data_IF_394376677776
#
_entry.id   IF_394376677776
#
_cell.length_a   1.000
_cell.length_b   1.000
_cell.length_c   1.000
_cell.angle_alpha   90.00
_cell.angle_beta   90.00
_cell.angle_gamma   90.00
#
_symmetry.space_group_name_H-M   'P 1'
#
loop_
_entity.id
_entity.type
_entity.pdbx_description
1 polymer ?
#
# COMPACT_ATOMS: atom_id res chain seq x y z
N UNK A 1 -1.79 4.82 11.02
CA UNK A 1 -2.04 5.73 10.18
C UNK A 1 -3.42 5.54 9.59
N UNK A 2 -4.14 7.05 8.89
CA UNK A 2 -5.20 6.79 7.85
C UNK A 2 -5.20 6.39 6.84
N UNK A 3 -6.11 6.09 5.94
CA UNK A 3 -6.19 5.89 4.80
C UNK A 3 -6.40 7.32 4.40
N UNK A 4 -6.60 8.05 4.47
CA UNK A 4 -6.53 9.51 3.79
C UNK A 4 -4.83 9.60 4.02
N UNK A 5 -3.77 10.07 5.09
CA UNK A 5 -2.90 9.83 5.01
C UNK A 5 -2.16 9.23 4.16
N UNK A 6 -2.32 8.15 3.79
CA UNK A 6 -1.38 6.87 2.99
C UNK A 6 -1.74 7.72 1.58
N UNK A 7 -3.25 8.11 0.92
CA UNK A 7 -3.88 8.86 -0.56
C UNK A 7 -2.95 10.17 -0.56
N UNK A 8 -2.64 10.81 0.40
CA UNK A 8 -2.45 11.67 0.32
C UNK A 8 -0.50 12.11 -0.16
N UNK A 9 0.12 10.91 0.47
CA UNK A 9 1.31 10.71 0.04
C UNK A 9 1.39 10.56 -0.88
N UNK A 10 0.52 9.22 -1.21
CA UNK A 10 1.14 8.63 -2.73
C UNK A 10 0.70 9.89 -3.97
N UNK A 11 -0.21 10.67 -3.62
CA UNK A 11 -0.78 12.29 -4.86
C UNK A 11 0.39 12.47 -4.65
N UNK A 12 1.09 13.23 -3.47
CA UNK A 12 2.17 13.89 -3.19
C UNK A 12 3.51 13.02 -4.40
N UNK A 13 3.65 12.15 -4.19
CA UNK A 13 5.00 10.89 -4.94
C UNK A 13 4.71 10.91 -6.43
N UNK A 14 3.78 10.39 -6.68
CA UNK A 14 3.48 10.01 -8.12
C UNK A 14 2.49 11.37 -8.83
N UNK A 15 2.22 12.41 -8.33
CA UNK A 15 1.72 13.52 -8.83
C UNK A 15 0.41 13.06 -9.39
N UNK A 16 -0.67 12.61 -8.81
CA UNK A 16 -1.85 12.22 -9.41
C UNK A 16 -2.77 12.71 -8.34
N UNK A 17 -3.87 12.04 -8.58
CA UNK A 17 -5.35 12.54 -7.86
C UNK A 17 -5.58 11.65 -7.07
N UNK A 18 -6.63 12.00 -6.78
CA UNK A 18 -6.96 11.04 -5.30
C UNK A 18 -7.60 9.45 -5.70
N UNK A 19 -8.43 9.54 -6.78
CA UNK A 19 -9.01 8.59 -7.53
C UNK A 19 -7.95 7.79 -7.96
N UNK A 20 -6.97 8.31 -9.10
CA UNK A 20 -5.76 7.46 -9.10
C UNK A 20 -5.11 6.86 -8.07
N UNK A 21 -4.63 7.60 -7.12
CA UNK A 21 -4.08 7.22 -6.01
C UNK A 21 -4.33 6.00 -5.24
N UNK A 22 -5.75 6.30 -4.85
CA UNK A 22 -6.63 4.87 -4.24
C UNK A 22 -6.14 4.14 -5.40
N UNK A 23 -6.53 3.81 -6.51
CA UNK A 23 -6.67 2.74 -7.66
C UNK A 23 -5.01 2.47 -7.35
N UNK A 24 -4.31 2.70 -6.88
CA UNK A 24 -2.66 2.18 -6.97
C UNK A 24 -2.85 1.51 -5.67
N UNK A 25 -3.07 2.47 -4.53
CA UNK A 25 -3.58 1.30 -3.05
C UNK A 25 -4.08 0.60 -3.11
N UNK A 26 -5.19 0.58 -4.07
CA UNK A 26 -6.16 -0.76 -3.83
C UNK A 26 -5.70 -2.07 -4.26
N UNK A 27 -4.96 -1.32 -5.76
CA UNK A 27 -3.82 -2.50 -6.39
C UNK A 27 -3.41 -3.06 -5.69
N UNK A 28 -2.24 -2.58 -4.81
CA UNK A 28 -0.94 -3.02 -3.81
C UNK A 28 -1.67 -3.97 -2.62
N UNK A 29 -2.81 -3.49 -2.51
CA UNK A 29 -3.79 -4.29 -1.41
C UNK A 29 -3.72 -5.25 -1.80
N UNK A 30 -4.29 -5.04 -3.14
CA UNK A 30 -5.15 -6.81 -3.97
C UNK A 30 -3.59 -7.56 -4.00
N UNK A 31 -3.01 -7.64 -4.64
CA UNK A 31 -1.70 -8.47 -4.83
C UNK A 31 -1.07 -8.99 -3.27
N UNK A 32 -0.77 -7.59 -2.21
CA UNK A 32 -0.58 -8.55 -1.11
C UNK A 32 -1.43 -9.64 -0.55
N UNK A 33 -2.78 -9.12 -0.75
CA UNK A 33 -3.51 -10.07 -1.01
C UNK A 33 -3.51 -11.53 -1.26
N UNK A 34 -3.53 -11.35 -2.48
CA UNK A 34 -2.99 -12.74 -3.50
C UNK A 34 -1.67 -13.42 -2.98
N UNK A 35 -1.14 -12.65 -2.54
CA UNK A 35 0.30 -13.46 -1.55
C UNK A 35 0.09 -13.99 -0.38
N UNK A 36 -1.16 -13.64 0.39
CA UNK A 36 -1.32 -14.16 1.22
C UNK A 36 -2.43 -15.75 1.28
N UNK A 37 -3.01 -14.95 0.36
CA UNK A 37 -3.65 -16.37 0.48
C UNK A 37 -3.04 -18.10 -0.06
N UNK A 38 -1.84 -17.48 -0.72
CA UNK A 38 -1.38 -18.66 -1.48
C UNK A 38 -0.12 -18.96 0.01
N UNK A 39 0.01 -18.13 1.03
CA UNK A 39 1.26 -18.14 2.07
C UNK A 39 2.22 -17.73 1.65
N UNK A 40 2.29 -16.94 0.91
CA UNK A 40 3.47 -16.46 0.41
C UNK A 40 3.87 -15.18 0.80
N UNK A 41 3.06 -14.27 1.22
CA UNK A 41 2.82 -13.10 1.92
C UNK A 41 4.54 -13.02 2.82
N UNK A 42 5.52 -11.91 2.51
CA UNK A 42 6.19 -11.97 3.41
C UNK A 42 6.64 -10.35 3.56
N UNK A 43 7.09 -9.82 4.67
CA UNK A 43 7.63 -8.21 4.88
C UNK A 43 8.28 -7.52 3.95
N UNK A 44 8.91 -7.80 2.86
CA UNK A 44 9.69 -7.27 2.20
C UNK A 44 8.73 -7.12 1.02
N UNK A 45 7.60 -8.32 0.72
CA UNK A 45 6.59 -7.57 -0.41
C UNK A 45 5.51 -5.80 -0.13
N UNK A 46 5.67 -6.33 1.19
CA UNK A 46 4.87 -4.79 1.59
C UNK A 46 6.02 -3.76 1.75
N UNK A 47 7.19 -3.98 1.88
CA UNK A 47 7.98 -2.73 1.66
C UNK A 47 8.16 -2.57 -0.13
N UNK A 48 8.26 -3.58 -0.46
CA UNK A 48 8.20 -3.24 -2.03
C UNK A 48 6.78 -2.50 -2.90
N UNK A 49 5.69 -2.73 -1.89
CA UNK A 49 4.44 -2.13 -2.31
C UNK A 49 4.26 -0.92 -2.02
N UNK A 50 5.30 -0.71 -0.82
CA UNK A 50 5.38 1.15 -0.29
C UNK A 50 6.24 1.79 -1.17
N UNK A 51 7.56 1.03 -1.63
CA UNK A 51 8.16 1.38 -2.51
C UNK A 51 7.94 1.78 -3.95
N UNK A 52 7.13 1.20 -4.45
CA UNK A 52 6.38 1.19 -5.61
C UNK A 52 5.33 1.95 -6.06
N UNK A 53 4.57 2.72 -4.49
CA UNK A 53 3.92 4.11 -4.50
C UNK A 53 4.60 5.10 -4.33
N UNK A 54 5.41 5.21 -3.74
CA UNK A 54 6.40 6.17 -3.58
C UNK A 54 6.77 6.49 -2.27
N UNK A 55 5.80 5.68 -1.19
CA UNK A 55 5.82 6.41 0.24
C UNK A 55 6.74 5.76 0.83
N UNK A 56 7.11 6.20 2.43
CA UNK A 56 7.59 5.70 3.21
C UNK A 56 8.04 4.08 4.31
N UNK A 57 8.66 3.84 4.41
CA UNK A 57 8.27 2.44 5.58
C UNK A 57 7.36 2.32 6.41
N UNK A 58 7.65 3.90 7.05
CA UNK A 58 6.25 4.15 8.04
C UNK A 58 5.29 4.11 7.66
N UNK A 59 4.47 3.82 6.27
CA UNK A 59 3.59 3.82 6.10
C UNK A 59 3.43 1.47 5.70
N UNK A 60 4.22 0.99 5.99
CA UNK A 60 4.32 -0.45 6.40
C UNK A 60 3.08 -0.61 7.39
N UNK A 61 2.97 -0.24 8.42
CA UNK A 61 1.78 -0.37 9.56
C UNK A 61 0.64 -0.40 9.12
N UNK A 62 0.36 0.44 7.97
CA UNK A 62 -0.94 0.85 7.51
C UNK A 62 -1.81 -0.90 6.49
N UNK A 63 -0.22 -0.82 5.69
CA UNK A 63 -0.78 -2.61 4.95
C UNK A 63 -0.66 -3.40 5.98
N UNK A 64 -0.28 -3.80 6.86
CA UNK A 64 -0.23 -4.53 7.54
C UNK A 64 -1.37 -5.24 8.69
N UNK A 65 -2.16 -3.59 9.07
CA UNK A 65 -3.47 -3.55 9.52
C UNK A 65 -4.53 -3.87 8.69
N UNK A 66 -4.33 -3.60 7.28
CA UNK A 66 -5.08 -3.94 6.41
C UNK A 66 -5.33 -5.37 6.15
N UNK A 67 -4.29 -5.73 5.69
CA UNK A 67 -3.55 -7.46 5.66
C UNK A 67 -4.29 -8.37 7.24
N UNK A 68 -4.34 -7.63 8.09
CA UNK A 68 -5.00 -8.83 9.50
C UNK A 68 -6.23 -8.67 9.42
N UNK A 69 -6.67 -7.50 8.86
CA UNK A 69 -8.20 -7.20 8.77
C UNK A 69 -9.15 -7.78 7.82
#
# INVERSE_FOLDING_TARGET
>A
MAENEIIERICSSCNCDEATAKEYLNDEIRHLRELQEVNDLQESDIELSCSGLGIESECMEYFTMVLTF
#
